data_IF_026576416899
#
_entry.id   IF_026576416899
#
_cell.length_a   1.000
_cell.length_b   1.000
_cell.length_c   1.000
_cell.angle_alpha   90.00
_cell.angle_beta   90.00
_cell.angle_gamma   90.00
#
_symmetry.space_group_name_H-M   'P 1'
#
loop_
_entity.id
_entity.type
_entity.pdbx_description
1 polymer ?
#
# COMPACT_ATOMS: atom_id res chain seq x y z
N UNK A 1 126.87 9.11 129.51
CA UNK A 1 125.24 9.46 129.65
C UNK A 1 124.91 10.91 129.45
N UNK A 2 125.16 11.82 129.25
CA UNK A 2 124.96 13.41 128.20
C UNK A 2 124.50 13.56 126.83
N UNK A 3 126.24 12.55 126.72
CA UNK A 3 126.01 12.66 125.12
C UNK A 3 125.67 11.39 124.49
N UNK A 4 124.77 10.14 124.96
CA UNK A 4 124.09 9.24 124.62
C UNK A 4 123.15 9.86 124.84
N UNK A 5 122.45 10.53 125.55
CA UNK A 5 120.77 11.04 125.64
C UNK A 5 120.27 12.17 124.60
N UNK A 6 121.56 12.64 124.50
CA UNK A 6 121.58 13.30 122.94
C UNK A 6 121.50 12.75 121.48
N UNK A 7 122.36 12.03 121.32
CA UNK A 7 122.46 10.75 120.30
C UNK A 7 121.10 10.51 120.34
N UNK A 8 120.87 9.81 121.58
CA UNK A 8 119.28 8.86 121.32
C UNK A 8 118.17 10.07 120.46
N UNK A 9 117.95 11.51 121.19
CA UNK A 9 117.17 12.49 120.72
C UNK A 9 117.55 12.66 119.45
N UNK A 10 118.53 12.71 118.96
CA UNK A 10 118.42 12.80 117.37
C UNK A 10 118.41 11.47 116.58
N UNK A 11 118.77 10.10 117.17
CA UNK A 11 117.99 9.36 116.38
C UNK A 11 116.36 9.33 116.75
N UNK A 12 116.13 9.41 117.38
CA UNK A 12 114.54 9.80 117.46
C UNK A 12 113.75 10.79 116.90
N UNK A 13 114.49 12.07 116.42
CA UNK A 13 113.68 12.99 115.77
C UNK A 13 114.16 12.78 113.84
N UNK A 14 115.40 11.94 113.79
CA UNK A 14 115.95 11.46 112.74
C UNK A 14 114.87 10.41 112.27
N UNK A 15 114.58 9.13 113.30
CA UNK A 15 113.88 8.17 112.89
C UNK A 15 112.01 8.71 112.72
N UNK A 16 111.85 9.93 113.18
CA UNK A 16 110.50 11.02 112.87
C UNK A 16 110.39 11.39 112.04
N UNK A 17 111.23 11.56 111.24
CA UNK A 17 111.45 12.25 109.99
C UNK A 17 111.38 11.33 108.79
N UNK A 18 111.66 10.25 108.76
CA UNK A 18 112.21 9.32 108.22
C UNK A 18 110.87 8.61 108.00
N UNK A 19 110.07 8.29 109.38
CA UNK A 19 108.79 8.18 109.13
C UNK A 19 107.57 8.77 108.62
N UNK A 20 108.07 9.92 108.65
CA UNK A 20 107.65 11.12 108.12
C UNK A 20 107.72 11.23 106.45
N UNK A 21 108.36 11.31 106.38
CA UNK A 21 109.44 11.41 104.63
C UNK A 21 108.81 10.14 104.03
N UNK A 22 108.56 8.62 105.05
CA UNK A 22 107.93 7.33 104.13
C UNK A 22 106.65 7.87 104.35
N UNK A 23 105.81 8.30 105.03
CA UNK A 23 104.17 8.99 104.97
C UNK A 23 104.23 9.41 103.84
N UNK A 24 104.90 10.49 103.53
CA UNK A 24 104.33 12.00 102.56
C UNK A 24 105.08 10.62 101.48
N UNK A 25 105.99 9.99 101.33
CA UNK A 25 106.15 9.41 99.81
C UNK A 25 105.14 8.12 99.56
N UNK A 26 104.59 7.79 100.98
CA UNK A 26 103.80 6.86 100.02
C UNK A 26 102.28 7.70 99.60
N UNK A 27 102.06 8.53 100.48
CA UNK A 27 101.11 9.29 100.07
C UNK A 27 100.84 10.45 99.13
N UNK A 28 102.54 10.70 98.44
CA UNK A 28 102.64 11.26 97.41
C UNK A 28 102.23 9.93 96.24
N UNK A 29 102.44 8.92 96.30
CA UNK A 29 102.62 7.87 95.29
C UNK A 29 101.24 7.28 95.06
N UNK A 30 100.39 6.99 96.16
CA UNK A 30 98.81 7.17 96.21
C UNK A 30 98.05 8.20 95.65
N UNK A 31 98.22 9.42 95.63
CA UNK A 31 97.72 10.48 94.61
C UNK A 31 98.56 10.35 93.39
N UNK A 32 99.59 9.87 92.76
CA UNK A 32 100.30 10.13 91.81
C UNK A 32 99.23 8.62 90.70
N UNK A 33 99.28 7.95 91.40
CA UNK A 33 97.98 6.53 91.03
C UNK A 33 96.76 7.16 90.98
N UNK A 34 96.26 7.81 91.74
CA UNK A 34 95.13 8.40 91.63
C UNK A 34 94.95 9.46 90.42
N UNK A 35 96.03 10.45 90.31
CA UNK A 35 95.86 11.27 89.07
C UNK A 35 96.13 10.53 87.82
N UNK A 36 96.70 9.45 87.70
CA UNK A 36 96.69 8.46 86.46
C UNK A 36 95.65 7.61 86.24
N UNK A 37 94.86 7.62 87.28
CA UNK A 37 93.94 6.86 87.03
C UNK A 37 92.63 7.67 86.64
N UNK A 38 92.57 8.92 87.19
CA UNK A 38 91.56 10.58 86.82
C UNK A 38 91.74 10.44 85.51
N UNK A 39 93.40 10.91 85.52
CA UNK A 39 93.38 11.56 83.70
C UNK A 39 93.38 10.49 82.50
N UNK A 40 93.36 8.90 83.04
CA UNK A 40 92.99 7.89 81.72
C UNK A 40 91.41 7.68 81.86
N UNK A 41 90.83 7.76 82.84
CA UNK A 41 89.38 8.07 82.76
C UNK A 41 89.11 9.20 82.03
N UNK A 42 89.43 10.44 82.27
CA UNK A 42 89.12 11.65 81.65
C UNK A 42 89.29 11.17 79.95
N UNK A 43 90.38 10.71 79.61
CA UNK A 43 90.70 10.35 78.09
C UNK A 43 89.76 9.23 77.60
N UNK A 44 89.77 8.55 78.49
CA UNK A 44 88.39 7.32 78.24
C UNK A 44 87.11 8.44 77.58
N UNK A 45 86.67 8.60 78.61
CA UNK A 45 85.28 9.69 78.08
C UNK A 45 85.72 11.15 77.25
N UNK A 46 86.32 11.48 77.26
CA UNK A 46 86.65 12.43 75.65
C UNK A 46 86.76 11.28 74.48
N UNK A 47 87.52 10.42 74.31
CA UNK A 47 87.22 9.22 73.12
C UNK A 47 85.64 8.83 73.25
N UNK A 48 85.04 8.58 74.06
CA UNK A 48 83.50 8.62 73.93
C UNK A 48 82.86 9.26 73.44
N UNK A 49 82.85 10.76 74.19
CA UNK A 49 82.50 11.82 73.79
C UNK A 49 82.80 12.47 72.19
N UNK A 50 83.74 12.21 71.84
CA UNK A 50 84.28 11.88 70.68
C UNK A 50 83.48 11.41 69.34
N UNK A 51 83.52 10.22 69.72
CA UNK A 51 82.59 9.08 69.38
C UNK A 51 81.15 9.78 68.85
N UNK A 52 80.41 9.85 70.31
CA UNK A 52 79.00 9.99 70.00
C UNK A 52 78.87 11.20 69.29
N UNK A 53 79.72 12.07 69.08
CA UNK A 53 80.00 13.22 68.51
C UNK A 53 79.59 13.32 66.95
N UNK A 54 80.62 12.06 66.43
CA UNK A 54 80.41 11.62 65.00
C UNK A 54 79.53 10.38 65.05
N UNK A 55 78.56 10.23 66.04
CA UNK A 55 77.57 9.16 65.46
C UNK A 55 76.36 10.33 65.62
N UNK A 56 76.41 11.73 66.37
CA UNK A 56 75.47 12.08 66.05
C UNK A 56 74.83 12.91 64.51
N UNK A 57 76.45 13.34 64.49
CA UNK A 57 76.43 13.90 62.86
C UNK A 57 75.94 12.52 61.78
N UNK A 58 76.26 11.65 61.63
CA UNK A 58 75.84 10.37 60.85
C UNK A 58 74.26 10.42 60.54
N UNK A 59 74.12 10.61 62.22
CA UNK A 59 72.13 10.40 62.15
C UNK A 59 71.82 11.42 62.11
N UNK A 60 72.15 12.89 61.63
CA UNK A 60 71.31 13.78 61.57
C UNK A 60 71.55 13.99 59.74
N UNK A 61 72.72 13.37 59.30
CA UNK A 61 72.83 13.41 58.05
C UNK A 61 72.17 12.19 56.84
N UNK A 62 71.38 11.56 57.65
CA UNK A 62 70.89 10.26 57.08
C UNK A 62 69.16 10.66 57.32
N UNK A 63 69.26 11.62 58.92
CA UNK A 63 67.62 12.10 58.65
C UNK A 63 67.51 12.87 58.04
N UNK A 64 68.30 13.72 57.30
CA UNK A 64 68.21 14.56 56.47
C UNK A 64 68.09 14.64 55.11
N UNK A 65 68.71 13.25 54.54
CA UNK A 65 68.76 12.51 53.63
C UNK A 65 67.02 11.71 53.57
N UNK A 66 66.56 11.66 54.52
CA UNK A 66 65.29 10.93 55.03
C UNK A 66 63.77 12.18 54.35
N UNK A 67 64.38 13.18 54.91
CA UNK A 67 63.34 14.08 55.10
C UNK A 67 62.86 14.73 53.50
N UNK A 68 64.45 15.08 52.62
CA UNK A 68 64.24 14.65 51.49
C UNK A 68 63.65 14.03 50.27
N UNK A 69 63.97 12.67 50.52
CA UNK A 69 63.24 11.67 49.91
C UNK A 69 62.08 11.44 50.33
N UNK A 70 61.39 12.00 51.79
CA UNK A 70 59.92 11.90 51.99
C UNK A 70 58.96 13.14 51.58
N UNK A 71 60.01 14.22 51.22
CA UNK A 71 59.21 15.34 50.61
C UNK A 71 59.15 15.34 48.90
N UNK A 72 60.11 14.61 48.59
CA UNK A 72 60.35 13.97 47.13
C UNK A 72 58.86 13.15 46.72
N UNK A 73 58.94 11.89 47.54
CA UNK A 73 57.12 11.39 47.64
C UNK A 73 56.20 11.86 47.70
N UNK A 74 56.63 12.61 48.81
CA UNK A 74 54.63 13.29 49.01
C UNK A 74 54.33 13.95 48.17
N UNK A 75 55.30 14.58 47.35
CA UNK A 75 54.82 15.91 45.92
C UNK A 75 54.59 14.68 44.68
N UNK A 76 55.26 13.16 44.62
CA UNK A 76 54.63 12.81 43.60
C UNK A 76 53.35 12.17 43.84
N UNK A 77 52.88 11.44 45.15
CA UNK A 77 51.86 11.64 45.48
C UNK A 77 50.89 12.93 45.08
N UNK A 78 51.04 13.58 45.32
CA UNK A 78 49.99 14.93 45.24
C UNK A 78 49.56 14.86 43.81
N UNK A 79 50.67 14.75 42.77
CA UNK A 79 50.72 14.93 41.70
C UNK A 79 49.97 13.90 40.80
N UNK A 80 49.81 12.30 41.46
CA UNK A 80 49.47 11.21 41.10
C UNK A 80 47.78 11.44 41.55
N UNK A 81 47.65 11.30 43.05
CA UNK A 81 46.67 12.07 43.59
C UNK A 81 45.50 12.73 42.60
N UNK A 82 46.02 13.93 42.06
CA UNK A 82 45.40 14.98 40.64
C UNK A 82 45.27 14.15 39.99
N UNK A 83 46.29 13.68 39.32
CA UNK A 83 46.33 12.96 38.10
C UNK A 83 44.73 11.61 38.23
N UNK A 84 44.45 11.53 39.09
CA UNK A 84 43.72 10.35 39.42
C UNK A 84 42.43 11.04 39.04
N UNK A 85 42.27 11.91 39.70
CA UNK A 85 40.83 12.83 40.15
C UNK A 85 40.65 13.37 38.61
N UNK A 86 41.96 13.65 38.40
CA UNK A 86 41.25 14.22 36.29
C UNK A 86 40.68 13.02 35.77
N UNK A 87 41.23 11.98 35.99
CA UNK A 87 41.15 10.74 35.04
C UNK A 87 39.48 10.41 35.98
N UNK A 88 39.29 10.49 36.80
CA UNK A 88 37.97 9.99 37.29
C UNK A 88 36.84 10.94 37.00
N UNK A 89 37.03 12.46 36.55
CA UNK A 89 36.11 13.43 36.02
C UNK A 89 36.10 13.15 34.47
N UNK A 90 37.05 12.47 33.86
CA UNK A 90 37.29 12.44 32.56
C UNK A 90 36.37 11.31 32.16
N UNK A 91 36.51 9.93 32.88
CA UNK A 91 35.49 8.95 33.09
C UNK A 91 34.42 9.00 33.16
N UNK A 92 33.86 10.23 34.27
CA UNK A 92 32.16 10.30 34.65
C UNK A 92 31.66 11.36 33.74
N UNK A 93 32.62 11.89 32.74
CA UNK A 93 31.70 12.34 31.44
C UNK A 93 31.63 11.70 30.16
N UNK A 94 32.61 10.90 30.19
CA UNK A 94 32.98 9.68 28.79
C UNK A 94 31.30 9.04 29.82
N UNK A 95 30.91 8.43 30.86
CA UNK A 95 30.18 7.70 30.97
C UNK A 95 28.79 8.10 30.71
N UNK A 96 28.74 9.18 31.16
CA UNK A 96 26.99 10.18 30.81
C UNK A 96 27.19 9.86 29.08
N UNK A 97 27.96 10.72 28.41
CA UNK A 97 27.93 10.76 26.92
C UNK A 97 27.23 9.21 26.63
N UNK A 98 27.90 7.81 26.84
CA UNK A 98 27.84 7.10 26.31
C UNK A 98 26.25 6.50 26.65
N UNK A 99 25.61 6.89 28.26
CA UNK A 99 24.68 7.05 28.71
C UNK A 99 23.30 7.34 27.84
N UNK A 100 23.92 8.65 26.97
CA UNK A 100 22.92 9.48 26.36
C UNK A 100 22.76 9.02 24.94
N UNK A 101 23.97 8.63 24.62
CA UNK A 101 23.55 7.85 23.37
C UNK A 101 23.22 6.69 22.91
N UNK A 102 23.14 5.68 24.20
CA UNK A 102 22.60 4.73 24.23
C UNK A 102 20.87 4.97 24.40
N UNK A 103 20.84 5.99 24.98
CA UNK A 103 19.24 6.36 25.12
C UNK A 103 18.29 6.74 24.07
N UNK A 104 19.54 7.42 23.04
CA UNK A 104 19.50 8.03 21.15
C UNK A 104 19.08 6.62 21.03
N UNK A 105 19.96 6.17 20.63
CA UNK A 105 20.40 4.76 20.04
C UNK A 105 18.51 4.13 19.97
N UNK A 106 18.70 3.56 21.12
CA UNK A 106 17.24 2.60 21.43
C UNK A 106 15.71 3.77 21.05
N UNK A 107 15.69 5.05 20.87
CA UNK A 107 14.71 5.79 20.56
C UNK A 107 14.53 5.44 18.80
N UNK A 108 15.92 5.80 18.26
CA UNK A 108 16.26 5.70 16.80
C UNK A 108 15.87 4.41 16.73
N UNK A 109 15.83 3.43 17.13
CA UNK A 109 15.64 1.85 16.86
C UNK A 109 14.55 1.51 16.38
N UNK A 110 13.30 2.79 17.67
CA UNK A 110 12.00 2.30 18.01
C UNK A 110 11.63 3.00 16.93
N UNK A 111 11.70 4.03 16.02
CA UNK A 111 11.52 4.82 15.45
C UNK A 111 11.60 3.92 13.98
N UNK A 112 12.44 3.38 14.09
CA UNK A 112 13.46 3.22 12.43
C UNK A 112 12.23 1.68 12.48
N UNK A 113 12.01 1.14 13.37
CA UNK A 113 11.44 -0.51 13.53
C UNK A 113 9.95 0.03 13.10
N UNK A 114 8.60 1.37 13.72
CA UNK A 114 7.76 1.90 12.99
C UNK A 114 7.58 2.00 12.01
N UNK A 115 8.57 2.69 11.30
CA UNK A 115 8.78 3.40 10.39
C UNK A 115 8.75 2.13 8.97
N UNK A 116 9.51 0.87 9.40
CA UNK A 116 9.67 0.14 8.48
C UNK A 116 8.10 -0.44 8.23
N UNK A 117 7.59 -0.83 9.53
CA UNK A 117 6.33 -1.57 9.70
C UNK A 117 5.27 -0.47 9.01
N UNK A 118 5.17 0.41 9.10
CA UNK A 118 4.71 1.75 7.65
C UNK A 118 4.83 1.07 6.55
N UNK A 119 6.29 0.98 5.84
CA UNK A 119 6.16 1.32 4.87
C UNK A 119 5.76 -0.08 4.32
N UNK A 120 5.95 -1.84 5.29
CA UNK A 120 5.16 -2.48 4.66
C UNK A 120 3.57 -2.59 4.68
N UNK A 121 3.08 -2.13 5.56
CA UNK A 121 1.66 -2.04 5.45
C UNK A 121 1.43 -1.32 4.05
N UNK A 122 1.92 -0.30 3.86
CA UNK A 122 2.09 0.54 2.50
C UNK A 122 1.92 0.07 1.26
N UNK A 123 2.53 -0.85 1.17
CA UNK A 123 3.26 -2.26 0.27
C UNK A 123 2.31 -3.10 0.22
N UNK A 124 2.02 -3.56 1.16
CA UNK A 124 1.02 -4.94 1.11
C UNK A 124 -0.52 -3.63 0.10
N UNK A 125 -0.66 -2.54 0.89
CA UNK A 125 -2.08 -1.91 0.35
C UNK A 125 -1.95 -1.21 -1.29
N UNK A 126 -0.80 -1.23 -1.65
CA UNK A 126 -0.32 -0.72 -2.96
C UNK A 126 -0.25 -1.99 -3.73
N UNK A 127 0.19 -3.53 -3.07
CA UNK A 127 -0.03 -4.72 -3.71
C UNK A 127 -1.59 -4.95 -4.45
N UNK A 128 -2.73 -5.15 -2.94
CA UNK A 128 -4.11 -4.89 -3.12
C UNK A 128 -4.75 -4.59 -4.40
N UNK A 129 -4.47 -2.97 -4.15
CA UNK A 129 -4.73 -1.93 -5.25
C UNK A 129 -4.77 -2.55 -6.83
N UNK A 130 -3.18 -2.92 -7.12
CA UNK A 130 -2.59 -3.04 -7.95
C UNK A 130 -3.13 -4.51 -8.48
N UNK A 131 -3.46 -5.49 -8.08
CA UNK A 131 -4.41 -6.45 -7.98
C UNK A 131 -5.75 -6.58 -8.54
N UNK A 132 -6.43 -5.47 -7.64
CA UNK A 132 -7.97 -5.12 -7.84
C UNK A 132 -8.02 -4.03 -9.11
N UNK A 133 -6.75 -4.04 -9.68
CA UNK A 133 -7.01 -2.96 -11.13
C UNK A 133 -7.33 -3.91 -12.24
N UNK A 134 -5.66 -4.52 -11.73
CA UNK A 134 -5.85 -5.70 -13.01
C UNK A 134 -7.15 -6.18 -13.38
N UNK A 135 -7.91 -6.60 -12.11
CA UNK A 135 -9.16 -7.56 -12.81
C UNK A 135 -10.37 -6.51 -13.33
N UNK A 136 -10.35 -5.21 -12.43
CA UNK A 136 -10.99 -4.10 -13.06
C UNK A 136 -10.61 -3.78 -14.60
N UNK A 137 -9.43 -3.55 -15.07
CA UNK A 137 -9.40 -3.87 -16.38
C UNK A 137 -9.58 -4.73 -16.91
N UNK A 138 -9.62 -5.84 -16.83
CA UNK A 138 -9.87 -6.95 -17.40
C UNK A 138 -11.11 -7.64 -17.73
N UNK A 139 -12.19 -6.76 -16.74
CA UNK A 139 -13.61 -6.71 -16.64
C UNK A 139 -14.37 -5.39 -17.49
N UNK A 140 -13.49 -4.31 -17.71
CA UNK A 140 -13.85 -3.63 -18.25
C UNK A 140 -13.54 -3.89 -20.21
N UNK A 141 -12.46 -4.89 -20.62
CA UNK A 141 -12.18 -4.92 -22.01
C UNK A 141 -13.37 -5.88 -22.00
N UNK A 142 -13.64 -6.66 -21.51
CA UNK A 142 -14.99 -7.59 -22.06
C UNK A 142 -16.20 -6.99 -22.06
N UNK A 143 -16.29 -6.00 -21.20
CA UNK A 143 -17.29 -4.95 -21.08
C UNK A 143 -17.67 -4.27 -22.67
N UNK A 144 -16.30 -3.73 -22.79
CA UNK A 144 -15.75 -3.18 -24.07
C UNK A 144 -16.53 -4.20 -25.22
N UNK A 145 -15.91 -4.95 -25.36
CA UNK A 145 -15.92 -5.51 -26.83
C UNK A 145 -17.72 -6.38 -26.64
N UNK A 146 -18.40 -6.51 -25.87
CA UNK A 146 -19.58 -7.14 -25.29
C UNK A 146 -20.56 -5.63 -26.48
N UNK A 147 -20.03 -4.45 -25.95
CA UNK A 147 -20.94 -3.31 -26.23
C UNK A 147 -20.62 -2.98 -27.51
N UNK A 148 -19.26 -3.29 -28.31
CA UNK A 148 -18.84 -3.44 -29.86
C UNK A 148 -20.24 -4.41 -30.05
N UNK A 149 -20.26 -5.46 -30.02
CA UNK A 149 -20.76 -6.49 -30.41
C UNK A 149 -22.16 -6.08 -30.43
N UNK A 150 -22.43 -5.48 -29.59
CA UNK A 150 -24.25 -4.95 -29.79
C UNK A 150 -24.79 -3.86 -30.23
N UNK A 151 -23.64 -2.55 -30.43
CA UNK A 151 -23.63 -2.03 -31.61
C UNK A 151 -24.12 -2.11 -33.00
N UNK A 152 -22.91 -3.40 -33.09
CA UNK A 152 -22.75 -3.88 -34.36
C UNK A 152 -24.03 -4.53 -34.64
N UNK A 153 -24.73 -5.15 -33.96
CA UNK A 153 -26.04 -6.25 -33.97
C UNK A 153 -27.15 -4.78 -34.22
N UNK A 154 -27.51 -3.89 -33.90
CA UNK A 154 -28.26 -2.55 -33.38
C UNK A 154 -28.26 -2.33 -34.85
N UNK A 155 -27.00 -2.30 -35.09
CA UNK A 155 -27.05 -1.19 -36.62
C UNK A 155 -27.67 -2.16 -37.66
N UNK A 156 -26.81 -3.32 -38.04
CA UNK A 156 -27.65 -4.12 -38.86
C UNK A 156 -29.21 -4.40 -38.58
N UNK A 157 -29.25 -4.30 -37.16
CA UNK A 157 -31.17 -4.35 -37.56
C UNK A 157 -32.04 -2.93 -37.71
N UNK A 158 -30.89 -1.91 -37.72
CA UNK A 158 -31.77 -0.47 -38.23
C UNK A 158 -31.68 -0.86 -39.02
N UNK A 159 -31.06 -1.44 -40.36
CA UNK A 159 -30.73 -1.49 -41.95
C UNK A 159 -31.88 -1.95 -42.18
N UNK A 160 -31.82 -3.55 -41.64
CA UNK A 160 -33.16 -4.36 -41.98
C UNK A 160 -34.24 -3.49 -41.51
N UNK A 161 -34.45 -3.38 -40.80
CA UNK A 161 -35.66 -2.56 -39.92
C UNK A 161 -36.34 -1.22 -41.58
N UNK A 162 -35.13 -0.78 -41.66
CA UNK A 162 -35.01 0.48 -43.08
C UNK A 162 -35.52 -0.22 -44.37
N UNK A 163 -35.32 -1.58 -44.66
CA UNK A 163 -35.21 -2.33 -46.00
C UNK A 163 -36.77 -2.78 -45.98
N UNK A 164 -37.22 -3.47 -44.69
CA UNK A 164 -38.69 -3.56 -44.60
C UNK A 164 -39.51 -3.14 -44.43
N UNK A 165 -39.74 -1.57 -44.11
CA UNK A 165 -40.45 -0.67 -44.19
C UNK A 165 -40.48 -0.06 -45.33
N UNK A 166 -39.20 0.32 -46.51
CA UNK A 166 -39.58 0.64 -47.85
C UNK A 166 -40.16 -0.47 -48.38
N UNK A 167 -40.12 -2.22 -48.56
CA UNK A 167 -41.05 -3.31 -49.07
C UNK A 167 -42.63 -2.87 -48.20
N UNK A 168 -42.39 -2.32 -47.39
CA UNK A 168 -44.44 -1.84 -46.86
C UNK A 168 -44.26 -1.22 -47.77
N UNK A 169 -44.11 0.02 -47.55
CA UNK A 169 -44.97 0.71 -48.34
C UNK A 169 -44.44 0.70 -50.13
N UNK A 170 -44.21 -0.02 -50.67
CA UNK A 170 -44.36 -0.02 -51.32
C UNK A 170 -45.54 -1.10 -51.48
N UNK A 171 -45.60 -2.05 -51.10
CA UNK A 171 -46.73 -2.83 -51.10
C UNK A 171 -48.21 -2.33 -50.75
N UNK A 172 -48.22 -1.44 -49.71
CA UNK A 172 -49.53 -0.30 -49.20
C UNK A 172 -49.53 0.22 -50.75
N UNK A 173 -48.98 1.24 -51.57
CA UNK A 173 -49.07 1.71 -52.28
C UNK A 173 -49.32 0.49 -53.56
N UNK A 174 -49.43 -1.07 -53.92
CA UNK A 174 -49.77 -1.96 -54.60
C UNK A 174 -51.09 -2.05 -54.05
N UNK A 175 -51.34 -2.07 -52.82
CA UNK A 175 -52.65 -3.10 -52.09
C UNK A 175 -53.91 -1.99 -52.33
N UNK A 176 -53.20 -0.83 -52.48
CA UNK A 176 -54.47 0.97 -52.79
C UNK A 176 -54.32 0.28 -54.27
N UNK A 177 -53.40 0.70 -54.92
CA UNK A 177 -53.80 0.20 -56.90
C UNK A 177 -54.57 -0.81 -56.97
N UNK A 178 -54.60 -1.97 -56.90
CA UNK A 178 -54.98 -3.28 -56.65
C UNK A 178 -56.77 -3.15 -56.54
N UNK A 179 -56.92 -2.25 -55.07
CA UNK A 179 -58.54 -1.76 -54.46
C UNK A 179 -59.03 -0.88 -55.07
N UNK A 180 -58.47 -0.12 -56.02
CA UNK A 180 -59.15 0.87 -57.11
C UNK A 180 -59.08 0.66 -58.50
N UNK A 181 -58.11 -0.65 -58.50
CA UNK A 181 -58.85 -1.79 -59.89
C UNK A 181 -60.20 -2.76 -59.51
N UNK A 182 -60.34 -3.05 -58.26
CA UNK A 182 -61.15 -3.59 -58.04
C UNK A 182 -62.68 -3.15 -57.67
N UNK A 183 -62.54 -1.74 -57.69
CA UNK A 183 -63.13 -0.62 -57.31
C UNK A 183 -64.23 -0.54 -59.20
N UNK A 184 -63.50 -0.57 -60.21
CA UNK A 184 -63.79 0.36 -61.10
C UNK A 184 -63.79 -0.89 -61.86
N UNK A 185 -63.71 -2.15 -62.13
CA UNK A 185 -64.26 -3.74 -62.32
C UNK A 185 -65.49 -3.72 -61.51
N UNK A 186 -65.76 -3.62 -60.36
CA UNK A 186 -67.52 -3.54 -59.49
C UNK A 186 -68.35 -2.80 -60.14
N UNK A 187 -67.87 -1.26 -60.45
CA UNK A 187 -68.51 -0.87 -61.17
C UNK A 187 -69.29 -1.22 -62.73
N UNK A 188 -68.15 -1.59 -63.16
CA UNK A 188 -68.21 -2.40 -64.76
C UNK A 188 -68.89 -3.40 -65.21
N UNK A 189 -69.17 -4.44 -64.03
CA UNK A 189 -69.48 -5.57 -64.07
C UNK A 189 -71.10 -5.09 -63.73
N UNK A 190 -71.10 -3.93 -62.94
CA UNK A 190 -72.82 -3.43 -62.18
C UNK A 190 -73.64 -2.90 -63.36
N UNK A 191 -72.90 -2.14 -64.16
CA UNK A 191 -73.57 -1.63 -65.66
C UNK A 191 -73.29 -2.53 -66.67
N UNK A 192 -72.64 -3.69 -66.72
CA UNK A 192 -73.09 -4.71 -67.41
C UNK A 192 -73.83 -5.92 -67.14
N UNK A 193 -74.26 -5.56 -66.29
CA UNK A 193 -75.32 -6.60 -65.11
C UNK A 193 -76.87 -5.57 -65.54
N UNK A 194 -76.56 -4.17 -65.39
CA UNK A 194 -78.06 -3.57 -66.16
C UNK A 194 -78.16 -3.66 -67.47
N UNK A 195 -76.94 -3.22 -68.72
CA UNK A 195 -77.56 -3.99 -69.61
C UNK A 195 -77.67 -5.23 -69.79
N UNK A 196 -77.29 -6.23 -69.33
CA UNK A 196 -77.80 -7.85 -69.53
C UNK A 196 -79.34 -7.62 -69.67
N UNK A 197 -79.88 -7.13 -68.27
CA UNK A 197 -80.93 -7.24 -67.53
C UNK A 197 -81.77 -6.26 -68.81
N UNK A 198 -81.86 -5.18 -69.11
CA UNK A 198 -82.37 -4.21 -70.69
C UNK A 198 -82.17 -5.32 -71.41
N UNK A 199 -81.61 -5.50 -71.97
CA UNK A 199 -81.32 -6.66 -72.97
C UNK A 199 -82.24 -7.84 -72.91
N UNK A 200 -82.24 -8.71 -71.78
CA UNK A 200 -82.74 -9.60 -71.27
C UNK A 200 -84.31 -9.42 -72.00
N UNK A 201 -84.55 -8.37 -71.17
CA UNK A 201 -86.47 -7.77 -70.47
C UNK A 201 -86.70 -7.44 -72.66
N UNK A 202 -85.73 -6.49 -73.53
CA UNK A 202 -86.19 -6.29 -74.57
C UNK A 202 -86.22 -7.44 -75.20
N UNK A 203 -85.48 -8.49 -75.29
CA UNK A 203 -85.53 -9.88 -76.02
C UNK A 203 -87.20 -10.25 -75.32
N UNK A 204 -87.36 -10.53 -74.26
CA UNK A 204 -88.97 -11.37 -73.83
C UNK A 204 -89.51 -10.22 -74.49
N UNK A 205 -89.51 -9.35 -74.76
CA UNK A 205 -91.11 -8.35 -75.07
C UNK A 205 -90.88 -8.72 -76.70
N UNK A 206 -89.40 -8.97 -77.42
CA UNK A 206 -89.78 -9.20 -78.59
C UNK A 206 -90.34 -10.21 -79.11
N UNK A 207 -90.11 -11.84 -78.34
CA UNK A 207 -90.25 -13.22 -78.39
C UNK A 207 -91.80 -12.65 -77.97
N UNK A 208 -92.57 -12.24 -77.29
CA UNK A 208 -94.20 -12.07 -76.71
C UNK A 208 -94.41 -11.43 -78.61
N UNK A 209 -94.02 -10.60 -78.77
CA UNK A 209 -94.27 -9.66 -79.97
C UNK A 209 -94.26 -10.87 -81.18
N UNK A 210 -93.40 -11.41 -81.14
CA UNK A 210 -93.30 -12.54 -82.60
C UNK A 210 -94.28 -13.95 -82.20
N UNK A 211 -94.45 -13.89 -80.95
CA UNK A 211 -95.44 -15.64 -80.61
C UNK A 211 -96.64 -14.77 -80.91
N UNK A 212 -97.34 -13.37 -80.54
CA UNK A 212 -98.48 -12.81 -81.16
C UNK A 212 -98.37 -12.75 -82.41
N UNK A 213 -97.89 -12.12 -83.44
CA UNK A 213 -98.14 -12.00 -84.59
C UNK A 213 -97.89 -13.69 -84.79
N UNK A 214 -97.30 -14.54 -85.10
CA UNK A 214 -97.26 -15.78 -85.35
C UNK A 214 -99.25 -16.39 -85.23
N UNK A 215 -99.83 -16.13 -83.47
CA UNK A 215 -100.67 -16.33 -83.64
C UNK A 215 -101.60 -15.58 -84.62
N UNK A 216 -101.59 -14.42 -84.82
CA UNK A 216 -102.27 -13.70 -85.54
C UNK A 216 -102.08 -13.93 -87.06
N UNK A 217 -101.20 -14.28 -87.77
CA UNK A 217 -100.49 -15.32 -88.79
C UNK A 217 -101.61 -16.36 -88.77
N UNK A 218 -101.59 -17.34 -87.86
CA UNK A 218 -102.21 -18.38 -88.23
C UNK A 218 -103.81 -18.02 -88.09
N UNK A 219 -104.25 -17.47 -87.54
CA UNK A 219 -106.03 -16.88 -87.16
C UNK A 219 -106.13 -16.50 -88.99
N UNK A 220 -105.30 -15.61 -89.34
CA UNK A 220 -106.13 -14.79 -90.81
C UNK A 220 -105.23 -15.65 -91.84
N UNK A 221 -104.52 -17.54 -91.45
CA UNK A 221 -104.63 -18.45 -92.87
C UNK A 221 -105.77 -18.97 -92.52
N UNK A 222 -106.14 -19.83 -91.41
CA UNK A 222 -107.41 -20.02 -91.14
C UNK A 222 -108.49 -19.18 -92.08
N UNK A 223 -108.65 -17.80 -91.49
CA UNK A 223 -109.73 -17.19 -91.99
C UNK A 223 -109.67 -16.82 -93.73
N UNK A 224 -108.36 -17.13 -94.06
CA UNK A 224 -108.39 -17.26 -95.53
C UNK A 224 -108.78 -18.72 -96.53
N UNK A 225 -108.03 -19.64 -95.45
CA UNK A 225 -108.50 -21.08 -96.35
C UNK A 225 -110.07 -21.00 -96.23
N UNK A 226 -110.95 -20.64 -94.95
CA UNK A 226 -112.27 -20.62 -94.73
C UNK A 226 -113.01 -20.01 -95.65
N UNK A 227 -112.55 -19.05 -96.12
CA UNK A 227 -113.07 -17.74 -97.40
C UNK A 227 -112.64 -18.54 -98.84
N UNK A 228 -111.34 -19.80 -99.00
CA UNK A 228 -110.82 -20.21 -100.12
C UNK A 228 -112.22 -21.77 -100.08
N UNK A 229 -112.64 -22.05 -98.85
CA UNK A 229 -113.39 -23.07 -99.24
C UNK A 229 -115.07 -22.75 -99.52
N UNK A 230 -115.46 -21.41 -99.22
CA UNK A 230 -116.88 -20.75 -99.30
C UNK A 230 -116.66 -20.44 -100.88
N UNK A 231 -115.45 -19.90 -101.38
CA UNK A 231 -115.39 -19.83 -102.82
C UNK A 231 -115.06 -21.12 -103.88
N UNK A 232 -115.06 -21.78 -103.24
CA UNK A 232 -115.09 -22.99 -104.05
C UNK A 232 -116.58 -23.91 -104.35
N UNK A 233 -117.40 -23.99 -102.26
CA UNK A 233 -118.61 -24.08 -102.71
C UNK A 233 -119.32 -23.30 -103.28
N UNK A 234 -119.22 -21.90 -103.38
CA UNK A 234 -119.83 -21.09 -104.58
C UNK A 234 -119.63 -21.18 -106.14
N UNK A 235 -118.16 -21.99 -106.51
CA UNK A 235 -118.15 -21.93 -108.01
C UNK A 235 -118.58 -23.24 -108.23
N UNK A 236 -118.52 -24.18 -107.30
CA UNK A 236 -119.40 -25.56 -107.22
C UNK A 236 -120.75 -25.29 -107.29
N UNK A 237 -121.48 -24.39 -106.70
CA UNK A 237 -123.00 -24.11 -106.74
C UNK A 237 -123.68 -23.49 -107.93
N UNK A 238 -122.43 -22.40 -108.83
CA UNK A 238 -122.38 -22.14 -110.03
C UNK A 238 -122.34 -22.94 -111.21
N UNK A 239 -121.58 -23.71 -110.81
CA UNK A 239 -121.47 -24.84 -112.19
C UNK A 239 -122.26 -25.98 -112.36
N UNK A 240 -122.74 -26.46 -110.97
CA UNK A 240 -124.36 -27.11 -110.58
C UNK A 240 -125.46 -25.84 -111.84
N UNK A 241 -125.56 -24.96 -111.19
CA UNK A 241 -126.48 -23.74 -112.06
C UNK A 241 -126.92 -23.38 -113.47
N UNK A 242 -125.01 -23.59 -113.94
CA UNK A 242 -125.03 -23.46 -115.10
C UNK A 242 -125.24 -25.24 -115.65
N UNK A 243 -124.21 -25.64 -115.31
CA UNK A 243 -124.87 -27.16 -115.89
C UNK A 243 -126.24 -27.45 -116.16
N UNK A 244 -127.60 -27.35 -115.28
CA UNK A 244 -128.30 -26.95 -115.77
C UNK A 244 -129.47 -26.21 -116.05
N UNK A 245 -128.61 -24.79 -116.62
CA UNK A 245 -128.65 -24.05 -117.66
C UNK A 245 -128.53 -24.79 -119.23
N UNK A 246 -127.77 -25.34 -119.46
CA UNK A 246 -127.23 -26.36 -120.04
C UNK A 246 -128.16 -27.49 -121.04
N UNK A 247 -128.58 -27.71 -119.92
CA UNK A 247 -129.66 -29.60 -120.03
C UNK A 247 -130.88 -28.75 -120.35
N UNK A 248 -131.34 -27.70 -120.59
CA UNK A 248 -133.26 -27.47 -121.19
C UNK A 248 -133.04 -26.63 -122.45
#
# INVERSE_FOLDING_TARGET
MALEEELLGLQKKLKGVEDELDKYSESLKDAQEKLEQAEKKAADAEAEVASLNRRIQLVEEELDRAQERLATALQKLEEAEKAADESERGMKVIENRASKDEEKMEIQEMQLKEAKHIAEEADRKYEEVARKLVILEGDLERSEERAEVAEAKSADLEEELKNVTNNLKSLEAQAEKYSQKEDKYEEEIKVLTEKLKEAETRAEFAERSVAKLEKTIDDLEDEVYAQKLKGKALSEELDLALNDMTTL
#
